data_IF_328972430377
#
_entry.id   IF_328972430377
#
_cell.length_a   1.000
_cell.length_b   1.000
_cell.length_c   1.000
_cell.angle_alpha   90.00
_cell.angle_beta   90.00
_cell.angle_gamma   90.00
#
_symmetry.space_group_name_H-M   'P 1'
#
loop_
_entity.id
_entity.type
_entity.pdbx_description
1 polymer ?
#
# COMPACT_ATOMS: atom_id res chain seq x y z
N UNK A 1 11.22 -15.18 -20.12
CA UNK A 1 9.72 -15.18 -20.60
C UNK A 1 8.80 -14.22 -21.33
N UNK A 2 8.21 -14.45 -21.65
CA UNK A 2 7.46 -13.48 -22.61
C UNK A 2 6.52 -12.92 -21.61
N UNK A 3 5.85 -11.59 -21.71
CA UNK A 3 5.39 -10.75 -20.95
C UNK A 3 3.93 -11.40 -20.89
N UNK A 4 3.21 -11.98 -21.81
CA UNK A 4 1.71 -12.32 -21.35
C UNK A 4 2.34 -13.77 -20.43
N UNK A 5 3.34 -14.15 -20.23
CA UNK A 5 3.33 -15.20 -19.09
C UNK A 5 3.44 -14.32 -17.82
N UNK A 6 4.28 -13.31 -17.71
CA UNK A 6 4.30 -12.37 -16.28
C UNK A 6 3.12 -12.25 -16.13
N UNK A 7 2.46 -11.99 -16.89
CA UNK A 7 0.86 -11.35 -16.46
C UNK A 7 0.10 -12.43 -16.17
N UNK A 8 -0.28 -13.64 -16.66
CA UNK A 8 -0.70 -14.97 -16.19
C UNK A 8 -0.45 -15.38 -14.75
N UNK A 9 1.04 -15.34 -14.88
CA UNK A 9 1.26 -15.69 -13.68
C UNK A 9 1.01 -14.92 -12.58
N UNK A 10 0.93 -13.35 -12.15
CA UNK A 10 0.47 -12.20 -11.45
C UNK A 10 -0.88 -12.87 -11.32
N UNK A 11 -1.95 -12.78 -12.19
CA UNK A 11 -3.43 -12.38 -12.10
C UNK A 11 -3.57 -14.31 -11.00
N UNK A 12 -2.91 -15.71 -11.33
CA UNK A 12 -3.00 -16.63 -10.88
C UNK A 12 -2.60 -16.41 -9.41
N UNK A 13 -1.38 -15.37 -9.28
CA UNK A 13 -1.17 -15.41 -7.52
C UNK A 13 -1.94 -14.50 -6.48
N UNK A 14 -3.17 -13.45 -7.51
CA UNK A 14 -3.88 -12.57 -6.97
C UNK A 14 -5.12 -14.07 -6.62
N UNK A 15 -5.47 -14.72 -7.69
CA UNK A 15 -6.39 -15.98 -7.23
C UNK A 15 -6.11 -16.82 -5.77
N UNK A 16 -4.86 -16.83 -5.87
CA UNK A 16 -4.23 -17.65 -5.19
C UNK A 16 -4.68 -17.09 -3.30
N UNK A 17 -3.99 -15.98 -3.60
CA UNK A 17 -3.99 -15.02 -2.23
C UNK A 17 -5.73 -14.74 -1.64
N UNK A 18 -6.66 -14.77 -2.66
CA UNK A 18 -7.82 -13.98 -2.55
C UNK A 18 -8.65 -15.81 -1.57
N UNK A 19 -8.05 -16.87 -2.20
CA UNK A 19 -8.60 -17.93 -2.20
C UNK A 19 -8.39 -17.98 -0.34
N UNK A 20 -6.83 -17.70 -0.60
CA UNK A 20 -6.09 -18.30 1.21
C UNK A 20 -6.98 -16.85 2.37
N UNK A 21 -7.47 -16.03 1.41
CA UNK A 21 -7.87 -14.61 2.89
C UNK A 21 -9.10 -14.55 2.64
N UNK A 22 -10.14 -16.31 2.02
CA UNK A 22 -11.51 -15.85 1.39
C UNK A 22 -12.88 -14.87 2.87
N UNK A 23 -12.18 -15.40 4.13
CA UNK A 23 -12.84 -14.98 4.79
C UNK A 23 -12.99 -13.42 5.19
N UNK A 24 -11.75 -12.97 5.34
CA UNK A 24 -11.81 -11.29 5.39
C UNK A 24 -12.18 -10.82 4.18
N UNK A 25 -11.78 -11.05 2.86
CA UNK A 25 -12.65 -10.79 2.00
C UNK A 25 -13.91 -10.68 1.91
N UNK A 26 -14.76 -11.56 2.40
CA UNK A 26 -16.58 -11.45 3.07
C UNK A 26 -16.37 -10.88 3.83
N UNK A 27 -15.74 -11.01 5.06
CA UNK A 27 -16.07 -10.07 6.10
C UNK A 27 -15.55 -8.21 5.81
N UNK A 28 -14.77 -7.77 4.73
CA UNK A 28 -14.51 -6.36 4.49
C UNK A 28 -15.98 -5.93 3.45
N UNK A 29 -16.36 -7.01 3.03
CA UNK A 29 -17.41 -6.61 1.84
C UNK A 29 -18.97 -6.57 2.93
N UNK A 30 -19.27 -7.47 3.24
CA UNK A 30 -20.57 -8.42 3.86
C UNK A 30 -20.97 -7.89 5.27
N UNK A 31 -19.64 -8.09 6.06
CA UNK A 31 -20.00 -8.54 7.88
C UNK A 31 -20.67 -7.19 8.25
N UNK A 32 -20.96 -7.48 9.04
CA UNK A 32 -21.64 -6.10 10.34
C UNK A 32 -21.69 -6.30 11.33
N UNK A 33 -21.61 -5.54 12.57
CA UNK A 33 -21.43 -6.22 13.87
C UNK A 33 -22.98 -5.76 15.00
N UNK A 34 -23.50 -7.39 14.92
CA UNK A 34 -24.75 -7.00 15.32
C UNK A 34 -24.71 -6.50 16.60
N UNK A 35 -24.07 -6.46 17.46
CA UNK A 35 -23.47 -5.89 18.23
C UNK A 35 -24.02 -4.41 18.92
N UNK A 36 -24.01 -3.51 17.48
CA UNK A 36 -23.57 -2.32 18.12
C UNK A 36 -25.35 -1.80 18.18
N UNK A 37 -26.54 -2.58 17.40
CA UNK A 37 -27.99 -2.69 18.12
C UNK A 37 -28.27 -1.88 18.82
N UNK A 38 -26.91 -2.60 20.22
CA UNK A 38 -26.96 -2.86 21.44
C UNK A 38 -26.50 -2.35 22.36
N UNK A 39 -25.60 -1.58 21.50
CA UNK A 39 -24.18 -0.80 22.60
C UNK A 39 -24.14 1.08 21.64
N UNK A 40 -25.09 1.60 22.85
CA UNK A 40 -25.35 2.89 21.93
C UNK A 40 -23.64 3.86 22.42
N UNK A 41 -23.81 4.20 21.48
CA UNK A 41 -22.75 5.06 21.74
C UNK A 41 -21.43 4.51 21.34
N UNK A 42 -20.90 3.08 21.40
CA UNK A 42 -20.13 2.21 21.71
C UNK A 42 -19.78 1.98 20.32
N UNK A 43 -18.52 1.62 19.66
CA UNK A 43 -18.14 0.63 18.45
C UNK A 43 -16.94 0.21 18.75
N UNK A 44 -16.93 -0.99 17.77
CA UNK A 44 -15.33 -1.78 17.92
C UNK A 44 -14.80 -1.39 16.54
N UNK A 45 -13.81 -1.77 16.17
CA UNK A 45 -12.69 -1.69 15.26
C UNK A 45 -12.40 -3.15 15.09
N UNK A 46 -13.12 -4.21 13.77
CA UNK A 46 -12.25 -5.76 13.09
C UNK A 46 -11.11 -5.46 12.77
N UNK A 47 -9.97 -5.62 12.67
CA UNK A 47 -9.10 -5.90 11.97
C UNK A 47 -9.09 -6.37 10.85
N UNK A 48 -8.78 -5.88 9.73
CA UNK A 48 -8.56 -7.38 8.57
C UNK A 48 -7.34 -7.14 7.75
N UNK A 49 -7.08 -6.80 7.37
CA UNK A 49 -5.57 -6.91 6.63
C UNK A 49 -4.62 -6.16 7.51
N UNK A 50 -2.97 -7.42 7.32
CA UNK A 50 -1.94 -6.29 7.61
C UNK A 50 -0.76 -6.54 6.89
N UNK A 51 -0.49 -5.23 6.43
CA UNK A 51 0.38 -4.91 5.14
C UNK A 51 1.74 -5.01 5.92
N UNK A 52 2.29 -5.57 5.15
CA UNK A 52 3.83 -5.81 5.65
C UNK A 52 5.01 -6.01 4.24
N UNK A 53 6.21 -5.12 4.55
CA UNK A 53 7.28 -5.42 3.43
C UNK A 53 8.70 -5.78 4.17
N UNK A 54 9.76 -6.80 3.51
CA UNK A 54 10.69 -7.14 4.47
C UNK A 54 11.74 -5.74 4.46
N UNK A 55 11.49 -4.92 3.10
CA UNK A 55 12.50 -3.81 2.87
C UNK A 55 12.08 -2.68 3.69
N UNK A 56 11.00 -2.71 3.99
CA UNK A 56 10.51 -1.67 5.21
C UNK A 56 10.02 -2.00 6.41
N UNK A 57 10.72 -3.32 6.82
CA UNK A 57 10.79 -4.08 8.41
C UNK A 57 11.57 -3.13 9.93
N UNK A 58 12.47 -2.43 9.33
CA UNK A 58 13.12 -1.39 10.20
C UNK A 58 13.01 0.12 9.97
N UNK A 59 12.06 0.40 8.89
CA UNK A 59 11.37 1.87 9.53
C UNK A 59 9.80 2.20 9.50
N UNK A 60 9.97 3.08 9.46
CA UNK A 60 8.22 3.38 9.99
C UNK A 60 7.66 3.96 8.74
N UNK A 61 6.48 3.84 9.40
CA UNK A 61 5.30 4.33 7.95
C UNK A 61 5.25 5.77 8.40
N UNK A 62 5.22 6.64 7.51
CA UNK A 62 5.52 8.43 7.45
C UNK A 62 4.24 8.57 6.84
N UNK A 63 3.60 8.19 5.97
CA UNK A 63 2.29 8.90 5.32
C UNK A 63 1.88 7.42 4.42
N UNK A 64 0.23 8.01 4.08
CA UNK A 64 -0.29 6.53 3.59
C UNK A 64 -1.40 7.56 2.69
N UNK A 65 -1.84 6.93 1.22
CA UNK A 65 -2.46 7.92 0.18
C UNK A 65 -2.97 7.07 -0.97
N UNK A 66 -4.31 6.68 -0.73
CA UNK A 66 -5.42 6.19 -1.15
C UNK A 66 -5.68 6.60 -2.97
N UNK A 67 -5.52 5.95 -3.88
CA UNK A 67 -5.22 6.20 -5.45
C UNK A 67 -6.93 6.75 -5.92
N UNK A 68 -6.70 8.15 -6.36
CA UNK A 68 -8.46 8.46 -6.34
C UNK A 68 -8.91 7.77 -7.17
N UNK A 69 -8.66 7.18 -8.40
CA UNK A 69 -9.42 5.97 -9.42
C UNK A 69 -9.50 5.11 -8.85
N UNK A 70 -8.32 4.23 -8.37
CA UNK A 70 -8.77 2.61 -7.85
C UNK A 70 -8.75 2.56 -6.34
N UNK A 71 -9.90 2.39 -5.83
CA UNK A 71 -9.81 2.30 -4.52
C UNK A 71 -9.93 1.22 -3.73
N UNK A 72 -8.88 0.13 -4.46
CA UNK A 72 -8.13 -1.05 -4.04
C UNK A 72 -6.53 -0.44 -3.63
N UNK A 73 -6.07 0.15 -4.21
CA UNK A 73 -4.66 0.82 -4.39
C UNK A 73 -4.77 1.55 -3.14
N UNK A 74 -3.40 1.71 -2.26
CA UNK A 74 -2.60 2.45 -2.05
C UNK A 74 -1.49 2.69 -1.54
N UNK A 75 -1.04 3.94 -1.73
CA UNK A 75 0.73 3.99 -0.96
C UNK A 75 0.63 4.26 -0.18
N UNK A 76 2.45 3.69 0.45
CA UNK A 76 2.75 3.47 2.05
C UNK A 76 3.79 3.96 1.85
N UNK A 77 4.08 5.19 2.48
CA UNK A 77 5.57 6.04 2.61
C UNK A 77 6.89 5.01 3.72
N UNK A 78 7.69 4.79 3.78
CA UNK A 78 8.03 4.21 4.96
C UNK A 78 9.59 5.31 4.53
N UNK A 79 10.37 5.59 5.97
CA UNK A 79 11.12 6.23 6.58
C UNK A 79 11.64 6.26 7.90
N UNK A 80 12.10 7.43 8.14
CA UNK A 80 12.44 8.06 9.97
C UNK A 80 12.34 9.10 10.55
N UNK A 81 11.45 9.26 11.74
CA UNK A 81 11.57 10.17 12.24
C UNK A 81 12.48 10.51 13.30
N UNK A 82 13.14 9.53 13.16
CA UNK A 82 14.56 9.54 14.05
C UNK A 82 15.37 10.82 13.52
N UNK A 83 15.82 11.83 13.93
CA UNK A 83 16.62 12.87 13.52
C UNK A 83 17.95 12.14 14.03
N UNK A 84 18.59 11.25 14.37
CA UNK A 84 19.83 10.77 14.97
C UNK A 84 20.45 9.58 13.82
N UNK A 85 18.93 8.73 13.25
CA UNK A 85 18.57 7.65 12.33
C UNK A 85 18.28 8.39 11.01
N UNK A 86 18.90 9.21 10.66
CA UNK A 86 18.44 9.22 8.78
C UNK A 86 18.74 8.06 8.25
N UNK A 87 17.65 7.71 7.68
CA UNK A 87 17.98 6.70 6.73
C UNK A 87 17.60 6.19 5.54
N UNK A 88 17.44 5.95 4.75
CA UNK A 88 16.81 5.99 3.07
C UNK A 88 15.37 5.51 3.35
N UNK A 89 15.15 6.04 2.42
CA UNK A 89 13.03 5.61 2.67
C UNK A 89 12.86 4.68 1.14
N UNK A 90 11.64 4.17 1.34
CA UNK A 90 10.78 3.01 0.95
C UNK A 90 9.52 3.60 0.74
N UNK A 91 8.98 3.03 -0.67
CA UNK A 91 7.60 3.63 -0.60
C UNK A 91 7.00 2.13 -1.44
N UNK A 92 5.93 1.14 -0.43
CA UNK A 92 5.16 0.30 -1.04
C UNK A 92 4.15 0.60 -1.92
N UNK A 93 3.61 0.46 -3.24
CA UNK A 93 2.00 0.66 -3.24
C UNK A 93 1.20 -1.08 -3.13
N UNK A 94 -0.03 -1.17 -2.54
CA UNK A 94 -0.59 -2.11 -2.11
C UNK A 94 -1.74 -2.04 -2.60
N UNK A 95 -2.25 -3.26 -2.98
CA UNK A 95 -3.64 -3.08 -3.79
C UNK A 95 -4.18 -4.87 -2.24
N UNK A 96 -5.88 -4.02 -2.61
CA UNK A 96 -6.59 -5.16 -2.00
C UNK A 96 -6.62 -6.56 -3.08
N UNK A 97 -6.20 -6.73 -4.12
CA UNK A 97 -6.14 -7.88 -5.10
C UNK A 97 -4.80 -8.80 -4.62
N UNK A 98 -3.52 -8.71 -3.97
CA UNK A 98 -2.65 -8.99 -3.41
C UNK A 98 -2.24 -8.40 -2.07
N UNK A 99 -2.52 -8.62 -0.85
CA UNK A 99 -2.51 -8.53 0.36
C UNK A 99 -1.30 -8.63 0.60
N UNK A 100 -0.77 -9.64 0.07
CA UNK A 100 0.79 -10.42 0.31
C UNK A 100 2.10 -9.55 0.61
N UNK A 101 1.51 -9.10 -1.11
CA UNK A 101 3.21 -8.40 -1.56
C UNK A 101 2.73 -7.23 -2.06
N UNK A 102 3.66 -6.19 -2.11
CA UNK A 102 3.13 -4.64 -3.30
C UNK A 102 3.01 -5.16 -4.38
N UNK A 103 2.52 -4.41 -5.25
CA UNK A 103 2.31 -4.13 -6.06
C UNK A 103 3.31 -3.13 -6.77
N UNK A 104 3.97 -2.59 -6.38
CA UNK A 104 4.92 -1.37 -6.74
C UNK A 104 5.57 -1.17 -5.81
N UNK A 105 7.23 -1.20 -5.68
CA UNK A 105 8.15 -0.75 -4.50
C UNK A 105 9.08 -0.02 -4.97
N UNK A 106 9.26 1.65 -4.54
CA UNK A 106 9.93 2.29 -5.02
C UNK A 106 11.15 2.54 -3.81
N UNK A 107 12.26 2.86 -4.12
CA UNK A 107 13.47 2.77 -3.34
C UNK A 107 13.50 4.49 -3.11
N UNK A 108 14.23 5.31 -1.99
CA UNK A 108 14.53 6.34 -2.26
C UNK A 108 15.56 6.73 -1.17
N UNK A 109 16.37 7.60 -1.16
CA UNK A 109 18.06 7.79 -0.74
C UNK A 109 17.52 8.32 0.13
N UNK A 110 16.48 9.18 0.88
CA UNK A 110 15.90 9.38 2.17
C UNK A 110 15.20 8.90 2.50
N UNK A 111 14.62 9.60 3.46
CA UNK A 111 12.76 8.92 3.85
C UNK A 111 12.43 9.64 3.78
N UNK A 112 11.28 8.69 3.30
CA UNK A 112 9.58 9.76 3.20
C UNK A 112 9.22 9.94 3.67
N UNK A 113 8.64 10.99 3.36
CA UNK A 113 8.04 12.49 4.34
C UNK A 113 6.51 12.65 3.88
N UNK A 114 6.30 12.79 2.83
CA UNK A 114 4.55 12.93 2.29
C UNK A 114 4.69 11.59 0.99
N UNK A 115 3.22 11.79 0.33
CA UNK A 115 3.13 11.23 -1.03
C UNK A 115 1.40 11.89 -1.19
N UNK A 116 1.68 11.65 -2.86
CA UNK A 116 0.41 12.48 -3.04
C UNK A 116 0.09 11.83 -4.30
N UNK A 117 -0.94 11.33 -4.64
CA UNK A 117 -1.34 10.69 -6.40
C UNK A 117 -2.21 11.83 -6.80
N UNK A 118 -1.72 11.62 -8.27
CA UNK A 118 -2.59 13.17 -9.13
C UNK A 118 -3.78 12.86 -9.16
N UNK A 119 -4.74 14.19 -9.06
CA UNK A 119 -6.19 13.49 -9.31
C UNK A 119 -6.71 12.79 -10.42
N UNK A 120 -5.92 13.77 -12.06
CA UNK A 120 -6.49 13.14 -13.07
C UNK A 120 -5.68 12.14 -13.50
N UNK A 121 -4.49 12.06 -13.21
CA UNK A 121 -3.33 10.71 -13.52
C UNK A 121 -2.95 9.74 -12.58
N UNK A 122 -3.76 8.39 -12.31
CA UNK A 122 -3.86 7.59 -11.51
C UNK A 122 -2.43 6.68 -11.21
N UNK A 123 -1.64 7.10 -12.32
CA UNK A 123 -0.38 5.97 -12.24
C UNK A 123 0.72 6.98 -11.88
N UNK A 124 0.59 8.60 -11.22
CA UNK A 124 1.57 9.79 -11.22
C UNK A 124 1.73 10.06 -9.69
N UNK A 125 2.42 9.59 -9.23
CA UNK A 125 2.56 9.66 -7.56
C UNK A 125 4.17 10.65 -7.49
N UNK A 126 3.77 11.60 -6.81
CA UNK A 126 4.14 12.62 -5.98
C UNK A 126 4.81 12.53 -4.47
N UNK A 127 6.03 12.55 -4.45
CA UNK A 127 7.14 12.04 -3.06
C UNK A 127 7.41 13.25 -2.61
N UNK A 128 7.05 13.50 -1.65
CA UNK A 128 8.18 14.48 -0.46
C UNK A 128 9.49 13.89 0.52
N UNK A 129 10.70 14.21 0.28
CA UNK A 129 11.96 13.66 0.93
C UNK A 129 11.90 14.22 2.05
N UNK A 130 13.19 13.29 3.08
CA UNK A 130 12.99 14.26 4.29
C UNK A 130 14.68 15.83 4.20
N UNK A 131 15.36 15.19 2.85
CA UNK A 131 16.26 16.66 2.68
C UNK A 131 15.54 17.24 1.63
N UNK A 132 14.71 17.31 1.72
CA UNK A 132 13.82 18.12 0.77
C UNK A 132 13.88 18.11 -0.56
N UNK A 133 14.66 17.00 -1.18
CA UNK A 133 14.16 16.60 -2.32
C UNK A 133 12.60 16.33 -2.56
N UNK A 134 12.05 16.43 -4.24
CA UNK A 134 10.83 16.28 -4.28
C UNK A 134 10.85 14.99 -5.67
N UNK A 135 10.35 14.45 -5.79
CA UNK A 135 10.58 12.97 -6.66
C UNK A 135 9.20 12.80 -7.28
N UNK A 136 8.79 12.63 -8.49
CA UNK A 136 7.48 12.47 -8.98
C UNK A 136 7.94 11.04 -9.78
N UNK A 137 6.90 9.44 -9.26
CA UNK A 137 6.97 8.73 -10.12
C UNK A 137 5.38 8.38 -11.37
N UNK A 138 6.35 7.53 -12.27
CA UNK A 138 4.98 7.00 -12.97
C UNK A 138 5.18 5.48 -12.14
N UNK A 139 4.33 5.42 -11.90
CA UNK A 139 4.44 3.39 -11.21
C UNK A 139 4.08 2.32 -12.04
N UNK A 140 3.54 2.68 -13.63
CA UNK A 140 3.32 1.80 -14.43
C UNK A 140 5.02 1.71 -15.37
N UNK A 141 5.78 2.49 -15.31
CA UNK A 141 7.38 2.44 -16.03
C UNK A 141 8.18 1.43 -15.47
N UNK A 142 7.93 0.56 -15.97
CA UNK A 142 9.34 -0.60 -15.29
C UNK A 142 10.35 0.26 -15.50
N UNK A 143 11.14 0.34 -13.99
CA UNK A 143 12.20 0.67 -13.77
C UNK A 143 13.12 -0.43 -14.70
N UNK A 144 14.16 0.16 -15.03
CA UNK A 144 15.09 -0.80 -16.44
C UNK A 144 16.40 -1.35 -15.40
#
# INVERSE_FOLDING_TARGET
>A
YSDNMKLSIKLMERMVNQNAENEVYHDFKYWEDASDDFREGEGTLLPLWRFSSEKAKRKQVTCIKWNPRYNDLCAVGFGSYDFLRRGTGVICCYSLKNTRFPEYVFNTDAGVCSLDWHPEHPAVLAVGLYDGTVLVYDVRAKTK
#
